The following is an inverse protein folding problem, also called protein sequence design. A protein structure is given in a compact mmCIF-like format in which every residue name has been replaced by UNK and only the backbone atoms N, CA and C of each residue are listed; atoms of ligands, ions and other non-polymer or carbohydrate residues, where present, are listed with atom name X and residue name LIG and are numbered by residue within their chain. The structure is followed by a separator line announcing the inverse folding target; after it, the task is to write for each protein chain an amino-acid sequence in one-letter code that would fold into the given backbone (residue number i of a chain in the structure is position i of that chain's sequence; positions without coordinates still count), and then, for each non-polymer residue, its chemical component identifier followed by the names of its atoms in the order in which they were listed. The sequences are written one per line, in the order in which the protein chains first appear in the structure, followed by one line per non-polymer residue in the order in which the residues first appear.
data_IF_850004692608
#
_entry.id   IF_850004692608
#
_cell.length_a   1.000
_cell.length_b   1.000
_cell.length_c   1.000
_cell.angle_alpha   90.00
_cell.angle_beta   90.00
_cell.angle_gamma   90.00
#
_symmetry.space_group_name_H-M   'P 1'
#
loop_
_entity.id
_entity.type
_entity.pdbx_description
1 polymer ?
#
# COMPACT_ATOMS: atom_id res chain seq x y z
N UNK A 1 -2.42 -13.30 71.01
CA UNK A 1 -2.48 -14.61 70.50
C UNK A 1 -2.01 -15.28 69.86
N UNK A 2 -1.52 -16.79 69.68
CA UNK A 2 -0.57 -17.34 69.21
C UNK A 2 -1.38 -18.42 68.29
N UNK A 3 -1.16 -19.18 67.55
CA UNK A 3 -1.54 -20.01 66.38
C UNK A 3 -1.33 -19.86 64.98
N UNK A 4 0.20 -20.32 64.56
CA UNK A 4 0.71 -21.54 64.16
C UNK A 4 -0.51 -22.43 63.74
N UNK A 5 0.01 -22.98 61.87
CA UNK A 5 0.08 -24.92 61.70
C UNK A 5 0.01 -24.28 60.38
N UNK A 6 1.51 -24.65 59.97
CA UNK A 6 1.81 -25.76 59.29
C UNK A 6 1.56 -26.32 58.20
N UNK A 7 1.91 -26.62 57.04
CA UNK A 7 2.99 -27.31 56.69
C UNK A 7 2.26 -27.74 54.88
N UNK A 8 2.61 -28.52 54.27
CA UNK A 8 4.29 -28.93 53.73
C UNK A 8 4.34 -29.73 52.30
N UNK A 9 5.42 -29.88 51.76
CA UNK A 9 5.47 -31.01 51.12
C UNK A 9 4.78 -31.44 49.58
N UNK A 10 5.30 -31.17 48.02
CA UNK A 10 6.09 -31.99 47.29
C UNK A 10 5.41 -32.51 46.38
N UNK A 11 5.78 -32.88 45.22
CA UNK A 11 7.09 -33.73 44.64
C UNK A 11 7.18 -34.13 43.05
N UNK A 12 8.71 -33.49 42.88
CA UNK A 12 8.96 -33.59 41.69
C UNK A 12 8.43 -35.65 41.07
N UNK A 13 8.43 -35.71 39.55
CA UNK A 13 8.36 -36.74 38.86
C UNK A 13 9.17 -36.48 37.84
N UNK A 14 10.57 -36.25 37.74
CA UNK A 14 11.05 -36.82 36.22
C UNK A 14 10.59 -38.64 36.20
N UNK A 15 10.55 -38.77 35.16
CA UNK A 15 10.36 -40.38 34.42
C UNK A 15 11.41 -40.44 33.33
N UNK A 16 12.98 -40.99 34.05
CA UNK A 16 13.87 -41.39 33.46
C UNK A 16 14.14 -42.81 32.14
N UNK A 17 13.93 -42.63 30.90
CA UNK A 17 15.04 -43.29 30.09
C UNK A 17 14.58 -44.92 29.83
N UNK A 18 15.53 -45.37 28.56
CA UNK A 18 15.76 -46.40 27.73
C UNK A 18 14.94 -47.03 27.47
N UNK A 19 15.24 -47.30 26.43
CA UNK A 19 15.14 -48.88 25.33
C UNK A 19 16.49 -48.10 24.20
N UNK A 20 17.08 -49.17 24.08
CA UNK A 20 18.59 -49.37 23.24
C UNK A 20 18.29 -49.82 21.66
N UNK A 21 19.55 -49.81 21.41
CA UNK A 21 20.50 -50.31 20.05
C UNK A 21 19.47 -51.08 18.60
N UNK A 22 20.62 -50.20 18.07
CA UNK A 22 21.65 -50.55 16.90
C UNK A 22 20.55 -51.44 15.85
N UNK A 23 21.08 -50.93 14.81
CA UNK A 23 21.38 -51.66 13.18
C UNK A 23 22.40 -50.40 12.12
N UNK A 24 23.22 -50.78 11.88
CA UNK A 24 23.95 -50.32 10.93
C UNK A 24 24.35 -51.62 9.79
N UNK A 25 24.61 -51.50 8.47
CA UNK A 25 25.97 -51.02 7.52
C UNK A 25 25.37 -50.71 6.49
N UNK A 26 26.39 -49.82 5.97
CA UNK A 26 27.31 -49.31 5.00
C UNK A 26 26.22 -49.79 3.52
N UNK A 27 26.04 -49.09 2.38
CA UNK A 27 26.54 -49.12 1.20
C UNK A 27 27.35 -48.17 0.47
N UNK A 28 28.56 -48.11 -0.56
CA UNK A 28 28.88 -47.28 -0.89
C UNK A 28 28.65 -46.54 -2.25
N UNK A 29 29.35 -45.29 -2.46
CA UNK A 29 29.85 -44.73 -3.69
C UNK A 29 28.53 -44.38 -4.79
N UNK A 30 28.12 -43.06 -5.18
CA UNK A 30 28.86 -42.13 -5.92
C UNK A 30 29.14 -41.17 -6.18
N UNK A 31 30.85 -40.42 -5.99
CA UNK A 31 30.63 -38.92 -6.46
C UNK A 31 30.06 -38.60 -7.60
N UNK A 32 29.81 -37.43 -8.23
CA UNK A 32 29.18 -36.91 -9.58
C UNK A 32 29.12 -35.43 -8.92
N UNK A 33 30.01 -34.26 -8.66
CA UNK A 33 29.87 -32.94 -9.67
C UNK A 33 28.60 -31.85 -9.04
N UNK A 34 29.56 -30.85 -8.38
CA UNK A 34 28.22 -29.44 -8.54
C UNK A 34 28.32 -29.09 -9.59
N UNK A 35 27.33 -28.26 -9.91
CA UNK A 35 27.51 -26.91 -10.22
C UNK A 35 27.06 -26.21 -8.99
N UNK A 36 27.69 -25.11 -8.63
CA UNK A 36 27.42 -24.05 -7.73
C UNK A 36 26.38 -23.11 -8.39
N UNK A 37 25.00 -23.05 -8.29
CA UNK A 37 24.20 -22.16 -8.53
C UNK A 37 24.30 -21.14 -7.51
N UNK A 38 24.77 -20.14 -7.65
CA UNK A 38 24.91 -18.76 -7.30
C UNK A 38 23.72 -18.22 -6.66
N UNK A 39 23.70 -17.85 -5.50
CA UNK A 39 23.08 -16.61 -4.46
C UNK A 39 22.70 -15.84 -5.44
N UNK A 40 21.35 -15.72 -6.27
CA UNK A 40 21.28 -14.87 -6.73
C UNK A 40 20.15 -13.84 -5.60
N UNK A 41 20.76 -12.72 -5.31
CA UNK A 41 20.16 -12.30 -4.11
C UNK A 41 19.29 -11.43 -5.34
N UNK A 42 18.29 -10.87 -5.53
CA UNK A 42 17.17 -10.43 -6.35
C UNK A 42 17.32 -9.15 -5.74
N UNK A 43 18.66 -8.02 -5.66
CA UNK A 43 18.56 -6.57 -5.35
C UNK A 43 18.13 -6.09 -6.53
N UNK A 44 16.44 -6.16 -6.83
CA UNK A 44 16.02 -6.08 -7.89
C UNK A 44 15.54 -4.43 -7.19
N UNK A 45 16.67 -3.65 -7.64
CA UNK A 45 17.07 -1.86 -6.88
C UNK A 45 15.50 -1.35 -7.96
N UNK A 46 14.80 -0.66 -6.97
CA UNK A 46 14.12 1.00 -7.64
C UNK A 46 13.90 0.42 -8.81
N UNK A 47 14.75 0.77 -9.85
CA UNK A 47 14.29 1.20 -11.39
C UNK A 47 13.54 0.03 -12.16
N UNK A 48 13.41 -0.89 -11.74
CA UNK A 48 11.98 -1.95 -12.29
C UNK A 48 10.31 -1.17 -11.91
N UNK A 49 10.65 -0.87 -11.02
CA UNK A 49 9.40 -0.48 -10.60
C UNK A 49 8.78 0.39 -11.04
N UNK A 50 9.64 1.52 -11.16
CA UNK A 50 9.67 3.18 -12.07
C UNK A 50 9.19 3.04 -13.12
N UNK A 51 10.06 1.78 -14.06
CA UNK A 51 9.83 1.64 -15.51
C UNK A 51 8.32 0.48 -15.34
N UNK A 52 7.58 0.57 -14.70
CA UNK A 52 6.07 -0.24 -14.82
C UNK A 52 4.92 0.79 -14.32
N UNK A 53 5.83 1.85 -13.59
CA UNK A 53 4.46 2.98 -13.49
C UNK A 53 4.45 3.94 -14.99
N UNK A 54 5.77 4.30 -15.10
CA UNK A 54 6.03 5.23 -16.81
C UNK A 54 5.12 4.60 -17.34
N UNK A 55 5.44 2.99 -18.03
CA UNK A 55 4.47 2.51 -18.56
C UNK A 55 2.97 2.36 -18.17
N UNK A 56 2.31 1.95 -16.75
CA UNK A 56 1.16 2.21 -17.02
C UNK A 56 0.52 4.17 -17.28
N UNK A 57 1.25 4.65 -16.72
CA UNK A 57 1.21 6.17 -16.61
C UNK A 57 0.80 6.58 -18.43
N UNK A 58 2.15 6.31 -19.14
CA UNK A 58 2.07 6.61 -20.73
C UNK A 58 1.30 5.93 -21.30
N UNK A 59 0.82 4.37 -21.23
CA UNK A 59 -0.32 4.18 -21.68
C UNK A 59 -1.26 4.71 -21.63
N UNK A 60 -1.82 5.53 -20.36
CA UNK A 60 -3.03 6.33 -20.50
C UNK A 60 -3.12 7.58 -21.19
N UNK A 61 -1.92 8.55 -21.42
CA UNK A 61 -1.74 9.29 -22.07
C UNK A 61 -1.53 9.25 -24.07
N UNK A 62 -1.09 7.97 -24.36
CA UNK A 62 -1.03 7.79 -25.75
C UNK A 62 -2.13 7.23 -26.32
N UNK A 63 -3.26 7.03 -25.29
CA UNK A 63 -5.14 7.22 -26.33
C UNK A 63 -5.50 8.90 -26.27
N UNK A 64 -4.54 10.10 -25.89
CA UNK A 64 -5.39 11.26 -26.16
C UNK A 64 -4.85 11.87 -27.55
N UNK A 65 -3.94 11.88 -27.34
CA UNK A 65 -3.05 13.15 -28.45
C UNK A 65 -3.98 12.98 -29.93
N UNK A 66 -5.01 12.52 -29.86
CA UNK A 66 -5.74 12.76 -31.48
C UNK A 66 -6.35 13.23 -31.71
N UNK A 67 -7.31 14.54 -30.33
CA UNK A 67 -8.62 14.92 -30.56
C UNK A 67 -7.95 16.76 -30.15
N UNK A 68 -7.28 17.50 -30.71
CA UNK A 68 -7.63 18.90 -30.07
C UNK A 68 -6.40 19.82 -30.56
N UNK A 69 -6.15 19.57 -31.84
CA UNK A 69 -5.92 20.88 -33.08
C UNK A 69 -6.36 21.70 -33.29
N UNK A 70 -6.73 22.80 -32.44
CA UNK A 70 -7.80 24.26 -32.92
C UNK A 70 -6.33 25.17 -32.24
N UNK A 71 -5.49 26.15 -32.79
CA UNK A 71 -4.55 26.80 -32.84
C UNK A 71 -5.12 28.08 -32.34
N UNK A 72 -4.39 29.53 -31.68
CA UNK A 72 -4.28 30.34 -31.61
C UNK A 72 -3.01 30.91 -31.10
N UNK A 73 -2.31 32.13 -31.68
CA UNK A 73 -0.92 32.77 -31.59
C UNK A 73 -1.48 33.82 -30.39
N UNK A 74 -0.53 34.56 -29.41
CA UNK A 74 -0.32 35.72 -29.65
C UNK A 74 0.03 36.29 -28.10
N UNK A 75 1.32 36.76 -27.96
CA UNK A 75 1.78 37.25 -26.99
C UNK A 75 1.14 38.29 -25.59
N UNK A 76 2.22 38.17 -24.86
CA UNK A 76 2.56 39.41 -23.64
C UNK A 76 2.08 39.11 -22.31
N UNK A 77 3.05 39.69 -21.37
CA UNK A 77 3.59 39.61 -20.22
C UNK A 77 2.56 39.48 -18.92
N UNK A 78 2.81 39.37 -17.67
CA UNK A 78 2.47 38.72 -16.70
C UNK A 78 0.88 38.56 -15.80
N UNK A 79 0.81 37.23 -15.08
CA UNK A 79 0.59 36.93 -14.14
C UNK A 79 0.59 35.56 -13.78
N UNK A 80 1.07 34.80 -12.77
CA UNK A 80 1.37 33.91 -11.87
C UNK A 80 -0.43 33.68 -11.39
N UNK A 81 -1.30 33.45 -12.52
CA UNK A 81 -2.85 33.36 -12.34
C UNK A 81 -2.71 31.82 -11.01
N UNK A 82 -3.17 32.01 -10.13
CA UNK A 82 -3.07 30.95 -9.32
C UNK A 82 -4.49 30.40 -10.07
N UNK A 83 -4.41 29.52 -10.70
CA UNK A 83 -5.88 29.04 -11.18
C UNK A 83 -6.31 28.47 -10.12
N UNK A 84 -7.71 28.96 -9.80
CA UNK A 84 -8.34 28.16 -8.91
C UNK A 84 -8.66 27.11 -9.63
N UNK A 85 -8.06 25.56 -8.75
CA UNK A 85 -8.04 24.33 -9.21
C UNK A 85 -9.74 23.40 -9.02
N UNK A 86 -10.53 23.94 -9.65
CA UNK A 86 -11.68 23.72 -10.16
C UNK A 86 -12.38 22.45 -10.00
N UNK A 87 -12.56 21.99 -8.84
CA UNK A 87 -13.10 20.74 -8.49
C UNK A 87 -14.05 20.10 -9.76
N UNK A 88 -13.53 19.00 -10.21
CA UNK A 88 -13.89 18.36 -11.67
C UNK A 88 -15.41 17.95 -11.48
N UNK A 89 -16.50 17.95 -12.03
CA UNK A 89 -17.76 17.16 -11.80
C UNK A 89 -17.79 15.91 -12.65
N UNK A 90 -17.23 15.68 -13.36
CA UNK A 90 -16.97 14.15 -14.32
C UNK A 90 -16.57 13.43 -13.46
N UNK A 91 -16.78 12.32 -13.23
CA UNK A 91 -16.10 11.40 -12.64
C UNK A 91 -14.85 10.54 -13.51
N UNK A 92 -14.74 10.49 -14.92
CA UNK A 92 -12.92 10.48 -15.45
C UNK A 92 -12.36 11.79 -14.97
N UNK A 93 -13.02 12.96 -15.17
CA UNK A 93 -12.28 13.84 -14.72
C UNK A 93 -12.02 14.01 -13.18
N UNK A 94 -12.49 13.66 -13.08
CA UNK A 94 -12.17 13.12 -11.02
C UNK A 94 -11.22 12.42 -10.89
N UNK A 95 -11.08 11.13 -11.39
CA UNK A 95 -10.32 10.33 -11.43
C UNK A 95 -8.90 10.76 -11.90
N UNK A 96 -9.11 11.46 -12.92
CA UNK A 96 -7.71 12.17 -13.59
C UNK A 96 -6.80 13.01 -12.76
N UNK A 97 -7.66 13.91 -12.00
CA UNK A 97 -7.46 15.03 -11.07
C UNK A 97 -7.12 14.74 -9.40
N UNK A 98 -7.36 13.14 -9.11
CA UNK A 98 -6.64 12.24 -8.57
C UNK A 98 -5.47 11.85 -9.05
N UNK A 99 -5.13 11.18 -10.15
CA UNK A 99 -4.15 10.99 -10.24
C UNK A 99 -3.12 11.76 -10.61
N UNK A 100 -3.37 12.70 -11.37
CA UNK A 100 -2.50 14.05 -11.25
C UNK A 100 -2.04 14.64 -9.72
N UNK A 101 -2.56 14.36 -8.84
CA UNK A 101 -2.56 14.81 -7.29
C UNK A 101 -1.55 13.94 -6.39
N UNK A 102 -1.14 12.18 -7.00
CA UNK A 102 -0.07 11.41 -6.20
C UNK A 102 0.88 11.80 -6.28
N UNK A 103 1.75 12.05 -5.48
CA UNK A 103 2.93 12.01 -5.22
C UNK A 103 4.04 11.01 -6.15
N UNK A 104 4.66 11.18 -6.14
CA UNK A 104 5.82 10.62 -6.99
C UNK A 104 6.33 9.14 -6.16
N UNK A 105 5.91 9.38 -4.59
CA UNK A 105 6.14 7.90 -3.65
C UNK A 105 4.49 7.38 -3.66
N UNK A 106 3.81 7.45 -3.86
CA UNK A 106 2.08 6.59 -4.24
C UNK A 106 1.26 7.20 -2.72
N UNK A 107 1.72 8.18 -2.69
CA UNK A 107 0.73 8.89 -1.01
C UNK A 107 -0.35 10.01 -2.06
N UNK A 108 -1.39 10.30 -1.27
CA UNK A 108 -1.90 11.93 -1.47
C UNK A 108 -1.56 12.65 -0.44
N UNK A 109 -1.38 13.90 -0.95
CA UNK A 109 -1.51 15.17 0.26
C UNK A 109 -2.46 16.03 -0.18
N UNK A 110 -3.58 15.70 -0.06
CA UNK A 110 -4.55 16.37 -0.65
C UNK A 110 -5.49 17.28 0.68
N UNK A 111 -5.77 18.45 -0.08
CA UNK A 111 -6.44 19.40 0.99
C UNK A 111 -7.81 19.05 1.79
N UNK A 112 -8.24 19.13 3.05
CA UNK A 112 -9.25 18.76 3.48
C UNK A 112 -10.66 18.94 2.79
N UNK A 113 -10.72 19.94 2.14
CA UNK A 113 -11.94 20.32 1.24
C UNK A 113 -11.73 19.32 -0.08
N UNK A 114 -11.17 19.06 -0.41
CA UNK A 114 -11.03 18.22 -1.64
C UNK A 114 -11.49 16.69 -0.96
N UNK A 115 -11.27 16.43 0.20
CA UNK A 115 -11.84 15.23 0.19
C UNK A 115 -13.06 15.21 0.65
N UNK A 116 -13.50 16.22 1.52
CA UNK A 116 -14.55 16.46 1.23
C UNK A 116 -15.72 16.44 0.34
N UNK A 117 -15.53 16.95 -0.64
CA UNK A 117 -16.02 16.87 -2.09
C UNK A 117 -15.82 15.38 -2.77
N UNK A 118 -15.12 14.78 -2.07
CA UNK A 118 -14.63 13.50 -2.87
C UNK A 118 -15.51 12.55 -1.92
N UNK A 119 -15.68 12.33 -0.90
CA UNK A 119 -16.38 11.70 0.20
C UNK A 119 -17.94 12.12 0.68
N UNK A 120 -18.07 13.66 0.81
CA UNK A 120 -19.40 14.22 1.55
C UNK A 120 -18.50 14.34 3.35
N UNK A 121 -17.48 13.94 3.55
CA UNK A 121 -17.69 14.12 4.69
C UNK A 121 -15.95 14.57 5.10
N UNK A 122 -15.63 15.56 5.92
CA UNK A 122 -14.45 15.92 6.52
C UNK A 122 -13.41 14.84 6.69
N UNK A 123 -12.12 14.98 6.70
CA UNK A 123 -10.88 13.66 6.92
C UNK A 123 -10.56 13.37 8.89
N UNK A 124 -11.29 14.68 9.59
CA UNK A 124 -11.28 14.81 10.49
C UNK A 124 -12.68 13.73 11.02
N UNK A 125 -13.15 13.27 10.52
CA UNK A 125 -14.27 12.08 10.70
C UNK A 125 -13.25 10.92 10.91
N UNK A 126 -12.11 10.77 10.21
CA UNK A 126 -11.73 9.32 10.70
C UNK A 126 -10.53 9.83 11.27
N UNK A 127 -10.08 10.44 12.01
CA UNK A 127 -8.78 11.11 12.90
C UNK A 127 -8.48 9.86 14.19
N UNK A 128 -9.55 9.12 14.35
CA UNK A 128 -9.70 8.30 15.39
C UNK A 128 -9.29 6.68 14.83
N UNK A 129 -8.85 6.61 13.68
CA UNK A 129 -8.43 4.96 13.00
C UNK A 129 -7.01 5.52 12.15
N UNK A 130 -6.65 6.83 12.85
CA UNK A 130 -5.05 7.07 12.13
C UNK A 130 -3.90 8.01 12.49
N UNK A 131 -3.23 8.11 12.92
CA UNK A 131 -2.57 9.29 13.45
C UNK A 131 -1.93 10.13 12.33
N UNK A 132 -1.67 9.85 11.24
CA UNK A 132 -1.13 10.05 10.28
C UNK A 132 -2.12 10.28 9.11
N UNK A 133 -2.40 12.05 8.96
CA UNK A 133 -3.13 12.37 7.97
C UNK A 133 -2.82 11.89 6.38
N UNK A 134 -1.57 11.70 6.50
CA UNK A 134 -1.39 11.48 4.76
C UNK A 134 -1.98 10.09 4.34
N UNK A 135 -1.76 9.30 5.84
CA UNK A 135 -1.75 7.60 5.74
C UNK A 135 -3.83 7.49 5.60
N UNK A 136 -4.14 8.16 5.86
CA UNK A 136 -5.71 8.84 6.07
C UNK A 136 -5.96 8.86 4.76
N UNK A 137 -5.86 10.23 4.19
CA UNK A 137 -6.01 10.97 3.22
C UNK A 137 -5.99 9.83 1.95
N UNK A 138 -4.46 9.26 1.86
CA UNK A 138 -4.02 8.01 0.98
C UNK A 138 -5.36 6.82 1.04
N UNK A 139 -5.50 6.30 1.79
CA UNK A 139 -6.25 5.52 2.25
C UNK A 139 -8.19 5.47 1.87
N UNK A 140 -8.52 6.84 2.00
CA UNK A 140 -9.80 7.21 2.00
C UNK A 140 -9.91 7.56 0.30
N UNK A 141 -8.79 8.23 -0.30
CA UNK A 141 -8.84 8.18 -2.21
C UNK A 141 -9.03 7.16 -2.49
N UNK A 142 -7.24 5.91 -2.04
CA UNK A 142 -8.08 4.66 -2.61
C UNK A 142 -9.29 3.90 -2.14
N UNK A 143 -9.83 3.90 -1.46
CA UNK A 143 -11.54 3.49 -1.10
C UNK A 143 -12.25 4.00 -2.09
N UNK A 144 -11.97 5.61 -2.32
CA UNK A 144 -13.18 6.18 -2.93
C UNK A 144 -13.17 5.84 -4.37
N UNK A 145 -11.75 5.67 -5.04
CA UNK A 145 -11.00 4.41 -5.79
C UNK A 145 -12.10 3.48 -6.42
N UNK A 146 -12.12 2.91 -5.57
CA UNK A 146 -12.38 1.25 -5.54
C UNK A 146 -13.92 1.04 -5.25
N UNK A 147 -14.59 2.20 -4.83
CA UNK A 147 -16.07 1.85 -4.17
C UNK A 147 -17.03 2.71 -5.40
N UNK A 148 -16.38 3.75 -5.47
CA UNK A 148 -17.05 5.18 -6.68
C UNK A 148 -16.85 5.03 -7.85
N UNK A 149 -15.55 4.48 -8.26
CA UNK A 149 -14.86 5.07 -9.96
C UNK A 149 -14.59 3.38 -10.17
N UNK A 150 -15.28 2.66 -10.19
CA UNK A 150 -15.08 1.15 -10.49
C UNK A 150 -15.20 1.00 -11.95
N UNK A 151 -15.75 2.00 -12.39
CA UNK A 151 -16.24 1.80 -14.21
C UNK A 151 -15.03 2.47 -14.71
N UNK A 152 -13.77 2.92 -13.89
CA UNK A 152 -12.70 3.51 -14.38
C UNK A 152 -11.36 2.83 -13.73
N UNK A 153 -11.17 1.59 -13.72
CA UNK A 153 -10.30 0.83 -12.92
C UNK A 153 -9.17 0.90 -13.95
N UNK A 154 -9.56 0.48 -15.11
CA UNK A 154 -8.29 0.46 -15.65
C UNK A 154 -7.23 1.72 -15.90
N UNK A 155 -7.47 2.84 -15.47
CA UNK A 155 -7.26 4.33 -15.57
C UNK A 155 -6.31 4.13 -13.84
N UNK A 156 -6.97 3.92 -12.83
CA UNK A 156 -6.77 4.41 -11.60
C UNK A 156 -6.07 2.70 -10.84
N UNK A 157 -6.11 2.09 -11.25
CA UNK A 157 -5.62 0.79 -10.73
C UNK A 157 -3.86 0.30 -10.56
N UNK A 158 -3.01 0.84 -10.95
CA UNK A 158 -1.66 0.79 -10.81
C UNK A 158 -1.33 1.88 -9.99
N UNK A 159 -1.79 3.31 -10.09
CA UNK A 159 -1.53 4.51 -9.13
C UNK A 159 -2.18 3.92 -7.77
N UNK A 160 -3.63 2.95 -7.44
CA UNK A 160 -3.63 2.63 -6.22
C UNK A 160 -3.02 1.20 -5.84
N UNK A 161 -2.63 0.39 -6.66
CA UNK A 161 -1.30 -0.52 -5.87
C UNK A 161 -0.71 0.26 -5.97
N UNK A 162 0.52 1.12 -6.26
CA UNK A 162 1.20 1.98 -5.75
C UNK A 162 1.22 2.76 -4.40
N UNK A 163 -0.16 3.00 -4.40
CA UNK A 163 -0.37 3.93 -3.02
C UNK A 163 -0.46 2.59 -1.87
N UNK A 164 -1.27 1.50 -2.12
CA UNK A 164 -1.35 0.50 -1.17
C UNK A 164 0.39 0.06 -0.45
N UNK A 165 0.98 -0.49 -1.63
CA UNK A 165 2.59 -0.50 -1.57
C UNK A 165 3.20 0.59 -0.38
N UNK A 166 2.99 1.44 -0.49
CA UNK A 166 3.72 3.02 0.09
C UNK A 166 2.64 2.99 1.67
N UNK A 167 1.40 2.67 1.42
CA UNK A 167 0.60 2.80 2.96
C UNK A 167 1.13 1.30 3.72
N UNK A 168 1.56 0.28 3.05
CA UNK A 168 2.11 -0.75 3.73
C UNK A 168 3.39 -0.74 4.27
N UNK A 169 4.64 -0.03 3.84
CA UNK A 169 5.42 0.66 4.13
C UNK A 169 5.70 1.90 5.51
N UNK A 170 4.63 2.49 5.55
CA UNK A 170 4.57 3.42 6.92
C UNK A 170 3.49 3.31 7.60
N UNK A 171 2.68 2.14 7.66
CA UNK A 171 2.48 1.04 8.67
C UNK A 171 3.66 -0.36 8.65
N UNK A 172 4.14 0.13 8.88
CA UNK A 172 5.74 -1.08 9.18
C UNK A 172 5.54 -2.30 8.86
N UNK A 173 5.02 -2.11 7.58
CA UNK A 173 4.56 -3.53 7.02
C UNK A 173 3.60 -4.80 7.58
N UNK A 174 2.91 -4.00 8.34
CA UNK A 174 1.23 -4.77 8.75
C UNK A 174 0.18 -5.01 7.70
N UNK A 175 0.16 -5.75 7.12
CA UNK A 175 -1.15 -6.03 6.73
C UNK A 175 -2.20 -6.04 7.19
N UNK A 176 -2.31 -6.77 8.50
CA UNK A 176 -3.50 -6.98 9.19
C UNK A 176 -4.16 -4.97 9.51
N UNK A 177 -2.96 -4.21 9.95
CA UNK A 177 -3.24 -2.99 10.04
C UNK A 177 -3.50 -2.28 9.01
N UNK A 178 -3.01 -2.43 7.56
CA UNK A 178 -3.76 -2.03 6.39
C UNK A 178 -5.33 -2.31 6.17
N UNK A 179 -5.19 -3.53 6.20
CA UNK A 179 -6.75 -4.60 5.99
C UNK A 179 -7.61 -3.83 6.48
N UNK A 180 -7.48 -3.66 7.81
CA UNK A 180 -8.18 -3.30 9.43
C UNK A 180 -8.73 -1.71 8.79
N UNK A 181 -7.66 -0.83 8.26
CA UNK A 181 -7.79 0.47 8.23
C UNK A 181 -8.93 0.59 7.16
N UNK A 182 -8.45 0.00 6.01
CA UNK A 182 -9.37 0.12 4.63
C UNK A 182 -10.72 -0.36 5.19
N UNK A 183 -10.86 -1.40 5.77
CA UNK A 183 -12.55 -1.87 6.02
C UNK A 183 -13.01 -0.61 7.20
N UNK A 184 -12.41 -0.43 7.83
CA UNK A 184 -12.91 0.50 8.80
C UNK A 184 -13.19 1.76 8.15
N UNK A 185 -12.18 2.50 7.22
CA UNK A 185 -12.82 3.43 6.25
C UNK A 185 -13.97 3.30 4.99
N UNK A 186 -14.11 1.58 4.67
CA UNK A 186 -15.23 2.00 3.91
C UNK A 186 -16.30 1.65 4.38
N UNK A 187 -16.20 0.77 5.88
CA UNK A 187 -17.78 0.99 6.32
C UNK A 187 -18.36 2.45 6.66
N UNK A 188 -17.37 3.28 6.80
CA UNK A 188 -17.84 4.87 6.98
C UNK A 188 -18.36 5.99 5.97
N UNK A 189 -18.02 5.12 4.65
CA UNK A 189 -17.89 6.11 3.16
C UNK A 189 -19.47 5.66 2.55
#
# INVERSE_FOLDING_TARGET
MVHRSSSSLSSDSDEDFMVNSSAAPQRMACSKNQPRASNRSSSSSSLDRDMIFDKCVSTVWKKQDTLTSSSHEQDDDDIIEEKEETWPTDDQDIVRYLINKQKFDGVWDLDGNIIEKLIGKPVMSFSSLNSNFQVLISAIVIIALETRFTSHSTIWHCVVQKARQRLLELLNRDRNLLDSLMENIRQQI
#
